data_IF_217879650599
#
_entry.id   IF_217879650599
#
_cell.length_a   1.000
_cell.length_b   1.000
_cell.length_c   1.000
_cell.angle_alpha   90.00
_cell.angle_beta   90.00
_cell.angle_gamma   90.00
#
_symmetry.space_group_name_H-M   'P 1'
#
loop_
_entity.id
_entity.type
_entity.pdbx_description
1 polymer ?
#
# COMPACT_ATOMS: atom_id res chain seq x y z
N UNK A 1 -22.22 -1.89 -6.47
CA UNK A 1 -20.64 -2.14 -6.85
C UNK A 1 -20.40 -1.51 -7.64
N UNK A 2 -19.38 -0.69 -6.96
CA UNK A 2 -18.50 0.37 -7.59
C UNK A 2 -17.37 -0.62 -8.30
N UNK A 3 -16.77 -0.16 -9.17
CA UNK A 3 -15.54 -0.97 -10.23
C UNK A 3 -15.13 -0.03 -10.67
N UNK A 4 -13.39 -0.26 -9.82
CA UNK A 4 -12.39 0.87 -9.85
C UNK A 4 -12.04 0.61 -11.29
N UNK A 5 -11.57 1.90 -12.29
CA UNK A 5 -11.26 1.79 -13.15
C UNK A 5 -10.18 1.40 -13.79
N UNK A 6 -8.95 1.37 -12.52
CA UNK A 6 -7.89 0.51 -12.94
C UNK A 6 -7.85 -1.17 -12.95
N UNK A 7 -8.84 -1.58 -12.26
CA UNK A 7 -8.89 -3.20 -12.35
C UNK A 7 -9.87 -3.56 -13.38
N UNK A 8 -10.70 -2.27 -13.93
CA UNK A 8 -11.08 -3.12 -15.12
C UNK A 8 -9.50 -2.82 -16.32
N UNK A 9 -9.10 -2.48 -16.27
CA UNK A 9 -7.87 -1.76 -17.15
C UNK A 9 -7.09 -3.29 -16.70
N UNK A 10 -6.53 -3.62 -15.82
CA UNK A 10 -5.12 -4.32 -15.60
C UNK A 10 -5.80 -5.92 -15.60
N UNK A 11 -6.81 -6.08 -15.48
CA UNK A 11 -7.61 -7.74 -15.24
C UNK A 11 -9.48 -7.31 -15.43
N UNK A 12 -9.63 -7.22 -16.81
CA UNK A 12 -10.97 -7.02 -17.22
C UNK A 12 -11.60 -8.42 -16.81
N UNK A 13 -11.50 -9.62 -16.72
CA UNK A 13 -12.06 -10.83 -16.96
C UNK A 13 -12.24 -11.19 -15.60
N UNK A 14 -11.82 -10.61 -14.32
CA UNK A 14 -11.67 -11.58 -13.19
C UNK A 14 -12.83 -10.13 -12.44
N UNK A 15 -12.88 -8.69 -13.23
CA UNK A 15 -13.86 -7.76 -12.64
C UNK A 15 -15.41 -8.56 -13.56
N UNK A 16 -15.29 -8.97 -14.68
CA UNK A 16 -16.12 -9.63 -15.56
C UNK A 16 -16.80 -11.25 -14.54
N UNK A 17 -16.31 -11.76 -14.58
CA UNK A 17 -16.27 -12.87 -13.14
C UNK A 17 -17.00 -12.31 -12.02
N UNK A 18 -16.46 -11.50 -11.46
CA UNK A 18 -17.26 -10.85 -10.01
C UNK A 18 -18.51 -10.28 -10.34
N UNK A 19 -18.65 -9.61 -11.32
CA UNK A 19 -19.82 -8.65 -11.63
C UNK A 19 -20.65 -10.19 -11.59
N UNK A 20 -20.48 -11.13 -12.45
CA UNK A 20 -21.70 -11.96 -13.01
C UNK A 20 -21.92 -12.83 -12.00
N UNK A 21 -20.74 -12.91 -11.30
CA UNK A 21 -21.08 -13.89 -9.53
C UNK A 21 -22.28 -13.10 -8.65
N UNK A 22 -21.90 -11.72 -8.88
CA UNK A 22 -22.70 -10.94 -7.85
C UNK A 22 -24.05 -10.64 -8.38
N UNK A 23 -24.45 -10.10 -9.66
CA UNK A 23 -25.64 -9.75 -10.00
C UNK A 23 -26.16 -11.34 -10.15
N UNK A 24 -25.78 -12.67 -10.75
CA UNK A 24 -26.05 -13.63 -9.80
C UNK A 24 -26.89 -13.85 -8.53
N UNK A 25 -26.00 -13.73 -7.82
CA UNK A 25 -26.52 -13.53 -5.83
C UNK A 25 -27.86 -12.47 -6.14
N UNK A 26 -27.71 -11.27 -6.14
CA UNK A 26 -28.28 -10.26 -5.60
C UNK A 26 -28.54 -9.07 -6.49
N UNK A 27 -29.43 -8.40 -6.02
CA UNK A 27 -29.92 -7.33 -6.82
C UNK A 27 -28.74 -6.27 -6.84
N UNK A 28 -27.74 -6.13 -7.69
CA UNK A 28 -26.95 -5.15 -7.68
C UNK A 28 -26.77 -3.81 -9.24
N UNK A 29 -26.74 -2.82 -7.95
CA UNK A 29 -26.70 -1.71 -8.62
C UNK A 29 -24.97 -1.52 -8.93
N UNK A 30 -24.67 -1.53 -10.67
CA UNK A 30 -23.30 -1.14 -10.97
C UNK A 30 -22.99 0.07 -11.57
N UNK A 31 -21.34 0.55 -10.43
CA UNK A 31 -21.07 1.63 -10.95
C UNK A 31 -19.82 1.84 -11.30
N UNK A 32 -19.66 2.75 -12.78
CA UNK A 32 -18.51 2.45 -13.33
C UNK A 32 -17.65 3.94 -13.28
N UNK A 33 -17.15 4.38 -12.15
CA UNK A 33 -16.48 5.86 -12.00
C UNK A 33 -15.03 5.85 -12.93
N UNK A 34 -15.02 7.22 -13.89
CA UNK A 34 -13.87 6.99 -14.23
C UNK A 34 -12.87 7.49 -13.70
N UNK A 35 -13.28 8.15 -12.63
CA UNK A 35 -12.47 9.38 -11.66
C UNK A 35 -12.90 9.36 -10.26
N UNK A 36 -11.58 9.49 -9.47
CA UNK A 36 -11.65 9.83 -8.15
C UNK A 36 -13.08 10.47 -7.95
N UNK A 37 -13.36 11.69 -8.15
CA UNK A 37 -14.53 12.46 -7.71
C UNK A 37 -16.24 11.72 -8.20
N UNK A 38 -15.90 11.06 -9.32
CA UNK A 38 -16.95 10.58 -9.84
C UNK A 38 -16.92 9.24 -8.85
N UNK A 39 -16.18 8.53 -8.43
CA UNK A 39 -16.08 7.31 -7.38
C UNK A 39 -17.11 8.05 -5.94
N UNK A 40 -16.38 9.35 -5.54
CA UNK A 40 -17.23 9.93 -4.41
C UNK A 40 -18.50 10.32 -4.74
N UNK A 41 -18.62 10.79 -5.38
CA UNK A 41 -20.11 10.90 -5.82
C UNK A 41 -20.85 9.48 -6.10
N UNK A 42 -20.35 8.77 -6.45
CA UNK A 42 -21.39 7.63 -6.64
C UNK A 42 -21.48 6.62 -4.94
N UNK A 43 -20.51 6.89 -4.16
CA UNK A 43 -20.69 6.15 -2.97
C UNK A 43 -22.08 6.79 -2.20
N UNK A 44 -21.29 8.20 -1.99
CA UNK A 44 -22.33 9.24 -1.93
C UNK A 44 -23.85 8.86 -1.89
N UNK A 45 -24.19 8.90 -3.32
CA UNK A 45 -25.73 8.37 -3.82
C UNK A 45 -25.72 7.07 -3.79
N UNK A 46 -25.07 6.33 -2.81
CA UNK A 46 -25.95 4.70 -2.18
C UNK A 46 -26.85 4.48 -1.88
N UNK A 47 -27.64 5.37 -1.13
CA UNK A 47 -28.29 5.01 -0.13
C UNK A 47 -28.54 4.40 0.32
N UNK A 48 -29.17 3.60 1.13
CA UNK A 48 -29.27 2.62 2.02
C UNK A 48 -28.52 1.01 1.46
N UNK A 49 -28.06 0.99 0.16
CA UNK A 49 -27.79 -0.16 -0.37
C UNK A 49 -26.00 -0.08 0.30
N UNK A 50 -25.32 -1.44 0.53
CA UNK A 50 -23.56 -1.68 0.85
C UNK A 50 -23.12 -1.77 -0.37
N UNK A 51 -22.56 -0.89 -0.17
CA UNK A 51 -21.21 -0.54 -0.95
C UNK A 51 -20.30 -2.20 -1.01
N UNK A 52 -20.07 -2.51 -2.55
CA UNK A 52 -19.31 -3.84 -2.64
C UNK A 52 -18.03 -3.33 -4.05
N UNK A 53 -16.64 -3.44 -3.36
CA UNK A 53 -15.65 -2.62 -4.39
C UNK A 53 -14.97 -3.57 -5.01
N UNK A 54 -15.03 -3.70 -6.03
CA UNK A 54 -13.93 -4.39 -7.16
C UNK A 54 -12.86 -3.68 -7.13
N UNK A 55 -11.86 -3.83 -7.10
CA UNK A 55 -10.46 -3.35 -7.14
C UNK A 55 -9.43 -3.52 -6.12
N UNK A 56 -8.17 -2.91 -6.46
CA UNK A 56 -6.98 -2.76 -5.60
C UNK A 56 -6.98 -2.44 -4.05
N UNK A 57 -6.00 -2.68 -3.14
CA UNK A 57 -5.90 -2.17 -1.60
C UNK A 57 -6.17 -0.70 -2.12
N UNK A 58 -5.78 0.09 -2.60
CA UNK A 58 -5.85 1.64 -3.29
C UNK A 58 -7.56 1.75 -3.29
N UNK A 59 -8.25 1.03 -4.05
CA UNK A 59 -9.63 1.40 -3.98
C UNK A 59 -10.37 1.18 -2.89
N UNK A 60 -10.03 -0.07 -1.99
CA UNK A 60 -10.29 -0.16 -0.50
C UNK A 60 -10.14 1.05 0.21
N UNK A 61 -8.86 1.41 0.43
CA UNK A 61 -7.97 2.83 0.92
C UNK A 61 -9.29 3.68 0.97
N UNK A 62 -9.55 3.72 -0.28
CA UNK A 62 -9.95 4.94 -1.24
C UNK A 62 -12.00 5.31 -0.46
N UNK A 63 -12.22 4.19 -0.59
CA UNK A 63 -13.76 3.82 -0.01
C UNK A 63 -13.69 4.23 1.40
N UNK A 64 -13.08 3.16 2.36
CA UNK A 64 -12.93 3.45 3.87
C UNK A 64 -12.37 4.71 3.73
N UNK A 65 -11.55 5.86 3.38
CA UNK A 65 -11.41 7.00 3.79
C UNK A 65 -12.45 7.92 3.25
N UNK A 66 -13.47 7.66 2.73
CA UNK A 66 -14.58 8.17 1.89
C UNK A 66 -15.61 8.03 3.62
N UNK A 67 -15.79 6.76 3.51
CA UNK A 67 -16.61 7.17 5.01
C UNK A 67 -15.87 7.44 6.22
N UNK A 68 -15.00 7.39 6.55
CA UNK A 68 -14.54 8.09 7.51
C UNK A 68 -14.92 9.05 7.78
N UNK A 69 -14.38 9.88 6.27
CA UNK A 69 -14.62 11.73 6.43
C UNK A 69 -16.41 11.64 6.74
N UNK A 70 -16.91 11.23 5.64
CA UNK A 70 -18.39 11.24 5.94
C UNK A 70 -19.37 10.93 7.28
N UNK A 71 -17.89 10.31 8.36
CA UNK A 71 -18.89 9.92 9.42
C UNK A 71 -19.54 8.28 9.52
N UNK A 72 -19.45 7.63 8.54
CA UNK A 72 -20.35 6.46 7.72
C UNK A 72 -19.81 5.69 8.28
N UNK A 73 -18.52 5.19 8.04
CA UNK A 73 -17.70 3.82 8.31
C UNK A 73 -18.36 3.12 9.19
N UNK A 74 -18.41 3.41 10.53
CA UNK A 74 -19.15 2.49 11.45
C UNK A 74 -20.68 1.65 11.37
N UNK A 75 -21.12 2.53 10.21
CA UNK A 75 -23.01 2.14 10.40
C UNK A 75 -22.72 1.36 8.75
N UNK A 76 -21.73 1.81 7.79
CA UNK A 76 -21.68 0.96 6.71
C UNK A 76 -21.02 -0.07 6.35
N UNK A 77 -21.33 -1.64 6.26
CA UNK A 77 -20.83 -2.78 5.89
C UNK A 77 -20.25 -2.81 4.57
N UNK A 78 -18.71 -3.02 4.82
CA UNK A 78 -17.87 -2.79 3.47
C UNK A 78 -17.71 -4.00 2.66
N UNK A 79 -17.86 -4.65 1.76
CA UNK A 79 -17.44 -5.45 1.27
C UNK A 79 -16.94 -5.76 -0.04
N UNK A 80 -15.75 -6.27 -0.18
CA UNK A 80 -14.63 -6.52 -1.67
C UNK A 80 -14.04 -7.28 -2.47
N UNK A 81 -14.10 -7.65 -3.42
CA UNK A 81 -13.71 -8.34 -4.34
C UNK A 81 -12.50 -8.01 -5.11
N UNK A 82 -11.31 -8.12 -4.16
CA UNK A 82 -10.10 -7.85 -4.75
C UNK A 82 -9.31 -8.25 -6.35
N UNK A 83 -8.69 -7.52 -7.02
CA UNK A 83 -8.54 -7.18 -8.41
C UNK A 83 -7.32 -6.82 -8.09
N UNK A 84 -6.13 -7.25 -9.06
CA UNK A 84 -4.86 -7.21 -9.40
C UNK A 84 -3.48 -7.91 -9.09
N UNK A 85 -2.55 -7.15 -9.33
CA UNK A 85 -1.30 -8.05 -9.07
C UNK A 85 -1.35 -8.56 -7.55
N UNK A 86 -0.27 -9.53 -7.09
CA UNK A 86 -0.40 -9.54 -5.83
C UNK A 86 -0.17 -8.89 -4.51
N UNK A 87 1.21 -7.96 -4.86
CA UNK A 87 1.18 -6.83 -4.51
C UNK A 87 0.35 -5.63 -4.59
N UNK A 88 -0.81 -5.33 -5.44
CA UNK A 88 -1.68 -4.44 -4.86
C UNK A 88 -2.93 -4.89 -4.15
N UNK A 89 -2.83 -6.32 -3.84
CA UNK A 89 -4.10 -6.62 -2.88
C UNK A 89 -3.30 -7.61 -1.49
N UNK A 90 -2.49 -7.17 -1.29
CA UNK A 90 -1.41 -7.70 -0.18
C UNK A 90 -2.30 -7.32 0.88
N UNK A 91 -3.04 -6.40 1.45
CA UNK A 91 -4.01 -5.45 2.49
C UNK A 91 -5.38 -6.23 2.40
N UNK A 92 -5.65 -6.47 1.43
CA UNK A 92 -6.81 -7.63 1.63
C UNK A 92 -6.91 -8.56 1.68
N UNK A 93 -6.04 -9.51 1.45
CA UNK A 93 -5.20 -10.68 2.12
C UNK A 93 -4.88 -10.99 3.20
N UNK A 94 -3.98 -9.39 3.77
CA UNK A 94 -3.95 -9.17 5.16
C UNK A 94 -4.84 -9.49 5.97
N UNK A 95 -6.66 -8.53 5.78
CA UNK A 95 -7.57 -8.62 6.14
C UNK A 95 -8.48 -9.92 6.09
N UNK A 96 -7.90 -10.82 5.08
CA UNK A 96 -8.50 -11.88 5.37
C UNK A 96 -9.78 -12.51 4.12
N UNK A 97 -9.65 -11.37 3.13
CA UNK A 97 -10.28 -11.59 2.09
C UNK A 97 -9.43 -11.84 1.13
N UNK A 98 -10.70 -13.13 0.68
CA UNK A 98 -10.04 -14.37 -0.31
C UNK A 98 -9.71 -13.32 -1.64
N UNK A 99 -8.66 -13.97 -2.16
CA UNK A 99 -7.99 -12.97 -3.60
C UNK A 99 -8.32 -13.77 -4.78
N UNK A 100 -9.03 -15.21 -4.85
CA UNK A 100 -9.65 -15.66 -5.72
C UNK A 100 -11.18 -15.34 -5.97
N UNK A 101 -11.37 -14.30 -7.17
CA UNK A 101 -12.32 -13.71 -7.53
C UNK A 101 -13.88 -14.30 -7.27
N UNK A 102 -13.70 -15.88 -7.04
CA UNK A 102 -15.16 -16.02 -7.38
C UNK A 102 -15.28 -16.32 -5.64
N UNK A 103 -14.31 -17.05 -4.99
CA UNK A 103 -14.74 -17.02 -3.34
C UNK A 103 -14.89 -15.89 -2.50
N UNK A 104 -14.28 -14.59 -3.39
CA UNK A 104 -14.07 -13.07 -3.15
C UNK A 104 -15.82 -12.96 -3.41
N UNK A 105 -16.27 -13.56 -4.38
CA UNK A 105 -17.81 -12.74 -4.57
C UNK A 105 -18.73 -13.70 -3.77
N UNK A 106 -18.42 -14.90 -3.44
CA UNK A 106 -19.15 -15.56 -2.75
C UNK A 106 -19.87 -15.15 -1.40
N UNK A 107 -17.93 -14.58 -0.67
CA UNK A 107 -18.09 -13.75 0.77
C UNK A 107 -18.65 -12.66 0.47
N UNK A 108 -19.21 -11.60 -0.34
CA UNK A 108 -19.80 -10.38 -0.32
C UNK A 108 -21.02 -11.55 -0.36
N UNK A 109 -21.73 -12.03 -0.86
CA UNK A 109 -23.07 -12.84 -0.76
C UNK A 109 -23.12 -13.40 0.32
N UNK A 110 -22.46 -14.55 0.98
CA UNK A 110 -22.96 -15.16 2.11
C UNK A 110 -22.04 -15.01 3.21
N UNK A 111 -21.27 -14.64 2.69
CA UNK A 111 -20.13 -13.87 4.24
C UNK A 111 -21.27 -13.50 5.09
N UNK A 112 -20.14 -13.20 6.65
CA UNK A 112 -20.48 -12.45 7.67
C UNK A 112 -19.46 -11.48 7.89
N UNK A 113 -20.77 -10.22 8.75
CA UNK A 113 -19.97 -8.79 9.05
C UNK A 113 -18.97 -9.24 9.77
N UNK A 114 -17.86 -8.82 9.73
CA UNK A 114 -16.84 -8.77 11.01
C UNK A 114 -16.64 -7.50 11.86
N UNK A 115 -16.40 -6.92 12.87
CA UNK A 115 -15.46 -5.81 13.09
C UNK A 115 -14.06 -5.75 13.03
N UNK A 116 -13.58 -4.59 12.17
CA UNK A 116 -12.57 -4.75 12.73
C UNK A 116 -12.05 -2.95 12.77
N UNK A 117 -10.72 -3.36 13.66
CA UNK A 117 -9.91 -2.24 14.05
C UNK A 117 -9.23 -1.30 12.80
N UNK A 118 -9.09 -0.43 13.21
CA UNK A 118 -8.13 0.70 12.51
C UNK A 118 -7.26 2.12 13.43
N UNK A 119 -6.31 2.76 12.70
CA UNK A 119 -5.49 3.52 13.40
C UNK A 119 -5.84 4.65 12.28
N UNK A 120 -6.40 5.87 13.40
CA UNK A 120 -6.33 7.03 13.22
C UNK A 120 -4.79 7.68 13.61
N UNK A 121 -4.39 8.68 12.38
CA UNK A 121 -3.42 9.65 12.72
C UNK A 121 -3.92 11.18 13.21
N UNK A 122 -3.38 11.98 13.74
CA UNK A 122 -3.23 13.50 14.34
C UNK A 122 -3.94 14.40 12.72
N UNK A 123 -3.71 13.97 12.02
CA UNK A 123 -4.33 14.57 10.39
C UNK A 123 -5.33 13.72 9.93
N UNK A 124 -5.88 13.15 10.90
CA UNK A 124 -7.58 12.35 10.18
C UNK A 124 -7.00 11.03 8.76
N UNK A 125 -5.46 10.90 8.75
CA UNK A 125 -5.54 9.69 8.21
C UNK A 125 -5.49 8.26 9.07
N UNK A 126 -5.48 7.23 8.02
CA UNK A 126 -6.12 5.95 8.45
C UNK A 126 -5.17 4.85 8.11
N UNK A 127 -5.24 3.63 8.81
CA UNK A 127 -4.80 2.92 8.67
C UNK A 127 -4.98 1.67 8.87
N UNK A 128 -5.36 0.64 7.93
CA UNK A 128 -6.29 -0.83 8.43
C UNK A 128 -5.54 -2.20 8.39
N UNK A 129 -4.10 -1.95 7.71
CA UNK A 129 -3.73 -2.96 8.10
C UNK A 129 -2.03 -3.12 8.64
N UNK A 130 -1.56 -2.11 8.53
CA UNK A 130 -0.19 -1.61 9.01
C UNK A 130 0.39 -0.78 8.36
N UNK A 131 1.36 0.12 9.77
CA UNK A 131 2.34 1.03 9.05
C UNK A 131 4.00 1.28 9.52
N UNK A 132 4.42 1.36 8.93
CA UNK A 132 5.92 1.28 8.80
C UNK A 132 6.60 2.37 8.62
N UNK A 133 7.70 1.87 9.77
CA UNK A 133 8.91 3.10 9.11
C UNK A 133 10.08 2.72 9.46
N UNK A 134 10.89 2.89 8.44
CA UNK A 134 11.13 4.03 7.37
C UNK A 134 9.90 3.04 6.42
N UNK A 135 9.51 3.61 5.29
CA UNK A 135 8.75 3.51 4.01
C UNK A 135 9.32 2.32 3.13
N UNK A 136 10.42 1.68 3.24
CA UNK A 136 11.28 0.87 2.61
C UNK A 136 10.43 -0.21 2.85
N UNK A 137 10.68 -1.43 1.89
CA UNK A 137 10.11 -2.76 1.92
C UNK A 137 10.61 -3.76 2.75
N UNK A 138 10.09 -4.35 3.53
CA UNK A 138 11.15 -5.36 4.28
C UNK A 138 11.80 -6.40 3.95
N UNK A 139 13.11 -6.54 4.01
CA UNK A 139 14.03 -7.42 3.16
C UNK A 139 13.06 -8.62 3.63
N UNK A 140 12.64 -9.37 2.19
CA UNK A 140 12.00 -10.92 2.47
C UNK A 140 12.60 -11.50 3.18
N UNK A 141 12.40 -12.53 4.25
CA UNK A 141 13.19 -13.53 4.54
C UNK A 141 13.60 -14.43 3.44
N UNK A 142 15.21 -14.83 3.35
CA UNK A 142 15.39 -15.36 2.05
C UNK A 142 14.92 -16.33 1.68
N UNK A 143 14.43 -17.26 0.96
CA UNK A 143 13.89 -18.57 0.25
C UNK A 143 14.93 -18.49 -0.56
N UNK A 144 16.25 -19.15 -0.42
CA UNK A 144 17.27 -19.91 -1.24
C UNK A 144 16.54 -20.60 -2.39
N UNK A 145 16.01 -19.78 -3.48
CA UNK A 145 16.21 -20.57 -4.66
C UNK A 145 17.00 -20.34 -5.38
N UNK A 146 18.15 -21.37 -6.08
CA UNK A 146 19.04 -20.84 -7.26
C UNK A 146 18.18 -21.72 -8.26
N UNK A 147 18.34 -20.91 -8.92
CA UNK A 147 17.91 -21.08 -10.66
C UNK A 147 18.94 -21.38 -11.10
N UNK A 148 19.38 -22.53 -11.77
CA UNK A 148 19.90 -23.20 -12.43
C UNK A 148 20.14 -22.38 -13.91
N UNK A 149 21.36 -21.36 -13.95
CA UNK A 149 21.49 -20.83 -15.38
C UNK A 149 21.45 -21.68 -16.10
N UNK A 150 20.83 -21.95 -17.55
CA UNK A 150 21.22 -22.83 -18.76
C UNK A 150 21.86 -21.81 -19.70
N UNK A 151 22.91 -22.23 -19.81
CA UNK A 151 24.06 -21.75 -21.09
C UNK A 151 23.38 -22.02 -22.39
N UNK A 152 22.84 -20.86 -23.50
CA UNK A 152 22.76 -21.89 -24.57
C UNK A 152 24.17 -21.14 -25.23
N UNK A 153 24.48 -22.21 -26.46
CA UNK A 153 25.69 -22.34 -27.43
C UNK A 153 25.08 -21.28 -28.72
N UNK A 154 26.27 -20.43 -28.69
CA UNK A 154 26.32 -19.60 -30.16
C UNK A 154 26.81 -20.67 -31.49
N UNK A 155 25.91 -19.92 -32.36
CA UNK A 155 26.45 -20.22 -33.76
C UNK A 155 25.50 -19.16 -34.89
N UNK A 156 25.95 -18.12 -35.57
CA UNK A 156 26.84 -17.73 -36.73
C UNK A 156 25.66 -17.53 -37.62
N UNK A 157 25.99 -16.55 -38.53
CA UNK A 157 26.16 -15.94 -39.64
C UNK A 157 25.19 -15.14 -40.27
N UNK A 158 26.07 -13.91 -40.48
CA UNK A 158 25.88 -12.48 -41.13
C UNK A 158 25.95 -13.03 -42.64
N UNK A 159 25.56 -11.94 -43.83
CA UNK A 159 25.25 -10.43 -43.91
C UNK A 159 24.60 -10.26 -44.92
N UNK A 160 24.56 -8.94 -45.16
CA UNK A 160 23.97 -7.87 -46.14
C UNK A 160 22.91 -7.49 -46.80
N UNK A 161 21.79 -6.86 -46.89
CA UNK A 161 21.86 -5.59 -47.95
C UNK A 161 21.64 -4.36 -47.55
N UNK A 162 22.07 -3.39 -48.12
CA UNK A 162 21.40 -1.97 -48.52
C UNK A 162 20.42 -1.49 -48.78
N UNK A 163 19.53 -0.58 -48.38
CA UNK A 163 19.61 0.53 -49.30
C UNK A 163 18.43 1.61 -48.86
N UNK A 164 18.73 2.57 -48.41
CA UNK A 164 18.57 4.06 -48.41
C UNK A 164 18.37 4.74 -49.55
N UNK A 165 17.01 5.67 -50.00
CA UNK A 165 16.73 7.08 -49.49
C UNK A 165 15.50 7.61 -49.35
N UNK A 166 15.52 8.25 -48.71
CA UNK A 166 14.52 9.84 -48.94
C UNK A 166 13.69 10.39 -48.07
N UNK A 167 14.09 11.32 -47.45
CA UNK A 167 13.24 12.37 -46.80
C UNK A 167 12.59 13.53 -47.61
N UNK A 168 11.82 13.89 -47.27
CA UNK A 168 11.82 15.56 -46.65
C UNK A 168 10.72 16.02 -45.86
N UNK A 169 11.01 16.97 -45.16
CA UNK A 169 9.96 18.16 -44.60
C UNK A 169 9.07 17.88 -43.88
N UNK A 170 9.18 18.80 -42.50
CA UNK A 170 8.90 19.79 -41.37
C UNK A 170 7.56 20.61 -41.82
N UNK A 171 6.88 20.88 -41.33
CA UNK A 171 7.29 21.74 -40.24
C UNK A 171 7.05 22.10 -38.82
N UNK A 172 7.94 23.33 -38.05
CA UNK A 172 7.87 23.75 -36.70
C UNK A 172 6.62 24.12 -36.22
N UNK A 173 5.91 23.64 -34.84
CA UNK A 173 4.82 24.09 -34.51
C UNK A 173 5.52 24.42 -32.85
N UNK A 174 5.95 25.45 -32.40
CA UNK A 174 6.20 26.03 -30.87
C UNK A 174 5.57 25.53 -29.45
N UNK A 175 6.14 25.42 -28.67
CA UNK A 175 5.95 24.96 -27.55
C UNK A 175 4.80 25.84 -26.96
N UNK A 176 3.32 25.23 -26.59
CA UNK A 176 2.10 25.89 -26.20
C UNK A 176 2.38 25.62 -24.12
N UNK A 177 2.44 26.26 -23.97
CA UNK A 177 2.59 26.29 -22.37
C UNK A 177 0.99 26.37 -21.50
N UNK A 178 0.83 24.91 -20.87
CA UNK A 178 -0.48 25.09 -20.77
C UNK A 178 -0.46 25.56 -19.37
N UNK A 179 -1.57 26.94 -19.44
CA UNK A 179 -1.78 27.51 -18.01
C UNK A 179 -2.19 26.90 -16.70
N UNK A 180 -2.09 27.01 -16.02
CA UNK A 180 -2.43 26.42 -14.28
C UNK A 180 -3.49 27.24 -14.55
N UNK A 181 -4.55 26.18 -13.98
CA UNK A 181 -6.03 26.27 -13.31
C UNK A 181 -5.79 26.54 -12.05
N UNK A 182 -6.48 27.56 -11.56
CA UNK A 182 -6.26 28.01 -10.25
C UNK A 182 -6.76 27.40 -9.37
N UNK A 183 -6.31 27.28 -8.00
CA UNK A 183 -6.87 26.89 -6.53
C UNK A 183 -8.22 26.63 -6.28
N UNK A 184 -8.76 25.55 -6.41
CA UNK A 184 -9.88 24.66 -5.89
C UNK A 184 -9.92 23.53 -5.68
N UNK A 185 -10.22 23.52 -4.00
CA UNK A 185 -10.54 22.28 -3.42
C UNK A 185 -9.59 20.61 -3.99
N UNK A 186 -8.60 20.90 -3.90
CA UNK A 186 -7.09 19.75 -4.12
C UNK A 186 -7.62 18.75 -2.79
N UNK A 187 -8.06 17.48 -3.66
CA UNK A 187 -8.68 15.96 -2.59
C UNK A 187 -7.65 15.87 -1.37
N UNK A 188 -7.95 15.85 -0.54
CA UNK A 188 -6.81 15.54 0.57
C UNK A 188 -5.97 14.50 0.37
N UNK A 189 -5.77 13.59 -0.39
CA UNK A 189 -5.04 13.02 -0.94
C UNK A 189 -4.12 13.00 -1.48
N UNK A 190 -4.20 14.15 -2.31
CA UNK A 190 -3.08 15.21 -3.17
C UNK A 190 -1.55 15.38 -2.27
N UNK A 191 -1.41 15.54 -1.04
CA UNK A 191 -0.05 15.22 -0.61
C UNK A 191 0.54 14.54 -0.94
N UNK A 192 -0.14 13.44 -1.09
CA UNK A 192 0.73 12.13 -0.62
C UNK A 192 1.31 11.80 -2.70
N UNK A 193 0.44 12.48 -3.37
CA UNK A 193 0.64 11.99 -4.64
C UNK A 193 2.03 12.64 -5.81
N UNK A 194 2.31 14.36 -4.37
CA UNK A 194 3.51 15.08 -4.88
C UNK A 194 4.84 14.52 -4.20
N UNK A 195 4.66 13.83 -3.29
CA UNK A 195 6.02 13.12 -2.58
C UNK A 195 6.57 11.97 -3.32
N UNK A 196 5.93 11.09 -4.46
CA UNK A 196 6.18 9.85 -4.95
C UNK A 196 6.84 10.08 -6.19
N UNK A 197 6.77 11.86 -6.72
CA UNK A 197 7.77 12.06 -7.61
C UNK A 197 9.36 12.25 -7.31
N UNK A 198 9.12 13.27 -6.18
CA UNK A 198 10.68 13.49 -5.79
C UNK A 198 11.05 12.38 -5.40
N UNK A 199 10.67 11.51 -4.45
CA UNK A 199 11.64 10.18 -4.37
C UNK A 199 12.11 9.42 -5.40
N UNK A 200 11.45 9.53 -6.69
CA UNK A 200 11.90 8.87 -7.79
C UNK A 200 13.04 9.75 -8.30
N UNK A 201 13.02 10.77 -8.34
CA UNK A 201 14.16 11.84 -8.90
C UNK A 201 15.74 11.78 -7.87
N UNK A 202 15.59 11.12 -7.09
CA UNK A 202 16.64 11.21 -6.32
C UNK A 202 17.43 9.72 -6.12
N UNK A 203 17.00 8.72 -6.99
CA UNK A 203 17.49 7.31 -7.35
C UNK A 203 18.00 7.37 -8.77
N UNK A 204 18.03 8.51 -9.56
CA UNK A 204 18.75 8.73 -10.25
C UNK A 204 19.87 9.77 -11.16
N UNK A 205 20.95 9.73 -9.95
CA UNK A 205 21.97 10.30 -10.03
C UNK A 205 22.94 8.94 -10.64
N UNK A 206 23.70 9.40 -11.66
CA UNK A 206 24.90 8.91 -12.22
C UNK A 206 26.16 9.29 -11.71
N UNK A 207 26.28 8.02 -11.12
CA UNK A 207 28.12 8.05 -10.34
C UNK A 207 28.96 8.54 -11.36
N UNK A 208 29.48 9.94 -11.46
CA UNK A 208 30.65 10.39 -12.11
C UNK A 208 31.96 9.68 -11.27
N UNK A 209 32.79 8.98 -11.95
CA UNK A 209 33.85 8.58 -11.62
C UNK A 209 35.06 9.05 -10.37
N UNK A 210 35.61 8.13 -9.75
CA UNK A 210 37.05 8.06 -9.48
C UNK A 210 37.63 6.69 -9.40
N UNK A 211 38.55 7.00 -10.47
CA UNK A 211 39.47 5.59 -10.44
C UNK A 211 40.38 5.54 -9.84
N UNK A 212 40.49 4.90 -9.03
CA UNK A 212 41.93 4.37 -7.77
C UNK A 212 42.39 2.86 -7.98
N UNK A 213 43.61 2.80 -8.79
CA UNK A 213 44.23 1.22 -8.69
C UNK A 213 44.36 1.03 -7.41
N UNK A 214 44.30 -0.19 -6.98
CA UNK A 214 44.59 -0.90 -6.01
C UNK A 214 43.91 -2.56 -5.78
N UNK A 215 45.02 -3.11 -6.04
CA UNK A 215 45.41 -4.41 -6.33
C UNK A 215 44.89 -5.18 -5.06
N UNK A 216 43.98 -5.89 -4.78
CA UNK A 216 44.49 -6.86 -3.64
C UNK A 216 43.32 -8.15 -2.97
N UNK A 217 43.17 -8.96 -3.15
CA UNK A 217 42.94 -10.77 -2.78
C UNK A 217 41.40 -10.46 -2.63
N UNK A 218 40.96 -11.39 -2.99
CA UNK A 218 39.50 -12.23 -3.09
C UNK A 218 39.19 -12.60 -1.75
N UNK A 219 38.02 -12.08 -1.19
CA UNK A 219 37.11 -12.69 -0.36
C UNK A 219 35.50 -11.64 -0.34
N UNK A 220 34.88 -12.55 -1.28
CA UNK A 220 33.91 -11.97 -1.45
C UNK A 220 32.66 -12.51 -0.77
N UNK A 221 33.21 -11.93 0.32
CA UNK A 221 31.69 -11.80 1.38
C UNK A 221 31.06 -10.75 0.90
N UNK A 222 29.35 -11.07 0.56
CA UNK A 222 28.37 -9.92 0.50
C UNK A 222 27.90 -9.07 1.27
N UNK A 223 28.40 -8.06 1.54
CA UNK A 223 27.97 -7.09 2.31
C UNK A 223 26.64 -6.64 2.14
N UNK A 224 25.66 -7.24 2.75
CA UNK A 224 24.52 -7.03 2.73
C UNK A 224 24.13 -5.33 3.18
N UNK A 225 24.29 -4.51 2.25
CA UNK A 225 24.06 -3.38 2.76
C UNK A 225 23.29 -3.00 3.62
N UNK A 226 23.94 -2.59 4.43
CA UNK A 226 23.20 -2.54 6.11
C UNK A 226 22.23 -1.28 5.88
N UNK A 227 21.31 -1.49 5.84
CA UNK A 227 20.11 -0.27 5.86
C UNK A 227 20.55 0.13 7.47
N UNK A 228 20.84 2.33 7.01
CA UNK A 228 21.05 2.95 8.12
C UNK A 228 19.61 2.55 9.34
N UNK A 229 20.13 2.77 10.44
CA UNK A 229 19.24 3.68 11.70
C UNK A 229 18.86 4.30 11.38
N UNK A 230 17.62 4.84 11.95
CA UNK A 230 16.69 6.21 11.86
C UNK A 230 16.52 6.48 13.48
N UNK A 231 17.38 7.84 13.36
CA UNK A 231 17.24 7.86 14.96
C UNK A 231 15.45 8.49 15.32
N UNK A 232 15.01 7.86 15.92
CA UNK A 232 13.59 8.20 16.33
C UNK A 232 13.02 8.10 18.01
N UNK A 233 12.06 9.18 18.38
CA UNK A 233 12.09 8.79 20.07
C UNK A 233 10.42 8.33 19.31
N UNK A 234 10.18 7.09 19.95
CA UNK A 234 8.94 6.29 19.88
C UNK A 234 8.20 5.98 21.08
N UNK A 235 7.47 6.29 21.33
CA UNK A 235 6.50 5.88 22.77
C UNK A 235 5.31 5.34 22.54
N UNK A 236 4.99 4.34 23.18
CA UNK A 236 3.66 3.89 23.41
C UNK A 236 2.84 3.74 24.74
N UNK A 237 1.53 5.02 24.67
CA UNK A 237 1.04 4.98 25.75
C UNK A 237 1.62 5.50 26.69
N UNK A 238 2.64 6.10 26.52
CA UNK A 238 3.49 7.50 27.48
C UNK A 238 4.91 6.76 27.79
N UNK A 239 4.94 5.54 27.35
CA UNK A 239 5.95 4.92 27.42
C UNK A 239 6.98 4.37 26.50
N UNK A 240 8.47 4.97 26.92
CA UNK A 240 9.44 5.16 25.89
C UNK A 240 10.12 4.55 25.55
N UNK A 241 9.68 3.61 24.20
CA UNK A 241 10.27 2.57 23.68
C UNK A 241 11.75 2.70 23.23
N UNK A 242 11.92 3.51 22.36
CA UNK A 242 13.53 4.25 21.87
C UNK A 242 13.38 5.71 22.49
N UNK A 243 14.33 5.83 21.91
CA UNK A 243 14.98 7.17 21.92
C UNK A 243 16.38 8.15 20.71
N UNK A 244 16.27 9.27 20.38
CA UNK A 244 17.37 9.94 19.63
C UNK A 244 18.88 9.20 19.65
N UNK A 245 18.81 9.36 20.64
CA UNK A 245 20.47 8.53 21.65
C UNK A 245 20.88 6.78 20.52
N UNK A 246 20.12 6.36 20.58
CA UNK A 246 20.28 4.98 20.10
C UNK A 246 18.76 4.72 18.31
N UNK A 247 19.87 4.63 17.50
CA UNK A 247 19.23 4.36 16.41
C UNK A 247 17.93 3.47 15.71
N UNK A 248 17.04 3.11 15.59
CA UNK A 248 16.22 2.35 15.52
C UNK A 248 16.73 1.97 13.33
N UNK A 249 16.40 0.56 13.57
CA UNK A 249 16.46 0.10 12.62
C UNK A 249 14.30 -0.03 11.62
N UNK A 250 13.83 -0.39 12.20
CA UNK A 250 12.27 0.69 12.23
C UNK A 250 11.47 0.23 13.07
N UNK A 251 10.41 0.89 12.80
CA UNK A 251 8.69 0.24 13.62
C UNK A 251 7.73 -0.39 12.69
N UNK A 252 7.17 -1.09 13.17
CA UNK A 252 6.17 -1.10 12.60
C UNK A 252 4.64 -1.35 13.65
N UNK A 253 3.55 -1.11 13.26
CA UNK A 253 2.56 -0.83 13.91
C UNK A 253 1.76 -1.18 13.64
N UNK A 254 0.71 -2.33 14.02
CA UNK A 254 -0.27 -3.28 13.55
C UNK A 254 -1.97 -3.25 13.96
N UNK A 255 -2.68 -2.45 13.87
CA UNK A 255 -3.94 -3.06 14.29
C UNK A 255 -4.45 -3.74 15.62
N UNK A 256 -4.73 -3.90 16.28
CA UNK A 256 -5.38 -5.57 16.92
C UNK A 256 -6.98 -6.02 15.71
N UNK A 257 -7.46 -6.78 16.14
CA UNK A 257 -8.58 -7.38 15.71
C UNK A 257 -8.61 -7.67 14.31
N UNK A 258 -6.76 -8.57 13.69
CA UNK A 258 -6.70 -9.21 12.14
C UNK A 258 -7.43 -10.16 12.75
N UNK A 259 -8.66 -10.85 11.57
CA UNK A 259 -8.83 -12.09 11.24
C UNK A 259 -7.54 -12.91 10.79
N UNK A 260 -6.92 -13.88 11.80
CA UNK A 260 -5.95 -14.59 11.97
C UNK A 260 -4.64 -14.72 12.65
N UNK A 261 -5.12 -13.83 13.74
CA UNK A 261 -4.16 -13.71 15.08
C UNK A 261 -4.81 -14.67 16.00
N UNK A 262 -4.44 -16.13 15.80
CA UNK A 262 -5.04 -16.93 16.74
C UNK A 262 -4.57 -16.84 18.32
N UNK A 263 -4.94 -16.00 18.79
CA UNK A 263 -5.32 -15.76 20.08
C UNK A 263 -6.32 -15.69 20.50
N UNK A 264 -6.67 -16.18 21.85
CA UNK A 264 -8.08 -17.31 22.66
C UNK A 264 -9.32 -15.82 22.46
N UNK A 265 -10.24 -16.07 22.27
CA UNK A 265 -11.74 -15.56 23.14
C UNK A 265 -11.25 -14.73 24.19
N UNK A 266 -10.94 -13.27 24.33
CA UNK A 266 -10.80 -12.55 25.47
C UNK A 266 -9.61 -10.76 25.49
N UNK A 267 -10.82 -10.46 24.94
CA UNK A 267 -10.57 -8.65 24.90
C UNK A 267 -9.05 -8.23 23.71
N UNK A 268 -9.07 -8.70 22.50
CA UNK A 268 -7.96 -8.28 22.00
C UNK A 268 -7.80 -7.08 21.19
N UNK A 269 -8.87 -6.30 20.75
CA UNK A 269 -9.08 -4.91 19.59
C UNK A 269 -8.81 -4.18 20.37
N UNK A 270 -8.67 -3.67 21.44
CA UNK A 270 -8.57 -2.28 21.82
C UNK A 270 -7.22 -1.73 21.74
N UNK A 271 -5.74 -2.39 21.13
CA UNK A 271 -4.67 -2.69 21.34
C UNK A 271 -3.92 -2.85 20.02
N UNK A 272 -3.20 -1.84 19.25
CA UNK A 272 -2.26 -1.99 18.19
C UNK A 272 -0.71 -2.82 19.05
N UNK A 273 -0.74 -3.75 17.99
CA UNK A 273 0.74 -4.35 18.47
C UNK A 273 2.36 -3.42 17.81
N UNK A 274 2.64 -3.20 18.88
CA UNK A 274 4.10 -2.10 17.96
C UNK A 274 5.08 -3.17 18.48
N UNK A 275 5.88 -3.14 16.92
CA UNK A 275 7.57 -3.67 17.18
C UNK A 275 8.55 -2.60 16.23
N UNK A 276 9.46 -2.77 17.27
CA UNK A 276 10.57 -1.59 17.39
C UNK A 276 11.90 -2.65 16.94
N UNK A 277 12.17 -2.59 15.97
CA UNK A 277 13.69 -3.73 15.35
C UNK A 277 15.17 -2.13 15.78
N UNK A 278 15.70 -2.57 16.08
CA UNK A 278 17.27 -3.01 16.48
C UNK A 278 17.98 -2.91 15.01
N UNK A 279 19.13 -2.09 15.03
CA UNK A 279 20.04 -2.43 13.93
C UNK A 279 21.18 -3.94 14.66
N UNK A 280 21.48 -4.66 13.50
CA UNK A 280 22.78 -5.47 13.75
C UNK A 280 21.41 -6.83 13.99
N UNK A 281 20.47 -6.86 13.95
CA UNK A 281 19.67 -8.08 14.33
C UNK A 281 19.69 -8.61 15.88
N UNK A 282 19.46 -7.39 16.82
CA UNK A 282 19.13 -7.72 17.87
C UNK A 282 18.01 -7.83 18.43
N UNK A 283 17.70 -8.47 19.69
CA UNK A 283 16.01 -8.93 19.55
C UNK A 283 15.19 -7.23 19.80
N UNK A 284 13.96 -7.44 19.01
CA UNK A 284 12.94 -6.61 18.52
C UNK A 284 12.52 -6.25 19.99
N UNK A 285 11.86 -5.36 20.29
CA UNK A 285 11.16 -4.93 21.29
C UNK A 285 9.53 -4.69 20.87
N UNK A 286 8.72 -5.78 21.69
CA UNK A 286 7.30 -5.49 21.29
C UNK A 286 6.48 -5.11 22.10
N UNK A 287 5.64 -4.45 22.24
CA UNK A 287 4.59 -4.24 23.27
C UNK A 287 3.08 -4.07 22.76
N UNK A 288 1.84 -3.80 23.14
CA UNK A 288 0.80 -3.39 22.85
C UNK A 288 0.67 -1.92 23.58
N UNK A 289 -0.12 -1.22 22.75
CA UNK A 289 -0.40 0.53 22.97
C UNK A 289 -1.85 0.54 22.08
N UNK A 290 -2.22 2.00 22.93
CA UNK A 290 -3.66 1.92 22.27
C UNK A 290 -3.12 3.44 21.52
N UNK A 291 -2.24 4.03 21.81
CA UNK A 291 -1.86 5.31 21.17
C UNK A 291 -0.21 4.62 20.89
N UNK A 292 0.76 5.31 19.71
CA UNK A 292 1.93 5.37 19.40
C UNK A 292 2.50 6.88 18.91
N UNK A 293 3.08 7.47 19.54
CA UNK A 293 3.76 8.72 19.27
C UNK A 293 5.13 8.24 18.18
N UNK A 294 5.61 8.61 17.37
CA UNK A 294 6.96 8.54 16.75
C UNK A 294 7.10 10.30 16.06
N UNK A 295 8.68 10.13 16.40
CA UNK A 295 9.16 11.68 16.83
C UNK A 295 10.63 11.33 16.19
N UNK A 296 11.43 12.55 15.66
CA UNK A 296 12.26 12.60 14.86
C UNK A 296 12.78 14.07 14.14
N UNK A 297 13.73 13.45 13.60
CA UNK A 297 14.08 14.22 12.19
C UNK A 297 13.31 13.90 11.23
N UNK A 298 13.01 14.90 9.88
CA UNK A 298 12.27 14.69 8.76
C UNK A 298 11.89 12.70 8.13
N UNK A 299 10.80 12.17 8.85
CA UNK A 299 10.64 11.21 8.47
C UNK A 299 9.61 10.85 7.57
N UNK A 300 9.74 9.33 6.99
CA UNK A 300 8.55 8.58 5.79
C UNK A 300 8.27 7.67 6.87
N UNK A 301 7.22 7.18 6.46
CA UNK A 301 6.27 6.05 7.16
C UNK A 301 5.90 5.62 5.43
N UNK A 302 4.64 4.31 5.95
CA UNK A 302 4.06 3.47 4.84
C UNK A 302 2.91 3.68 5.77
N UNK A 303 1.82 3.77 5.56
CA UNK A 303 0.24 2.99 6.39
C UNK A 303 -0.16 2.54 4.67
N UNK A 304 -0.08 1.30 5.41
CA UNK A 304 -0.67 0.07 4.34
C UNK A 304 0.28 0.68 2.65
N UNK A 305 -0.25 0.39 1.81
CA UNK A 305 -0.49 0.88 0.21
C UNK A 305 -0.19 2.51 0.35
N UNK A 306 0.25 3.80 1.24
CA UNK A 306 0.65 4.68 1.13
C UNK A 306 1.71 4.69 1.81
N UNK A 307 2.83 5.98 1.22
CA UNK A 307 3.96 6.75 1.93
C UNK A 307 3.08 7.76 2.46
N UNK A 308 3.55 8.61 3.23
CA UNK A 308 3.32 9.49 4.21
C UNK A 308 4.35 10.38 4.46
N UNK A 309 4.45 11.52 5.15
CA UNK A 309 5.15 12.11 5.66
C UNK A 309 6.12 13.39 4.09
N UNK A 310 7.16 13.86 4.38
CA UNK A 310 8.15 14.27 5.84
C UNK A 310 7.53 14.65 6.58
N UNK A 311 7.43 13.62 8.16
CA UNK A 311 6.92 14.84 9.37
C UNK A 311 8.01 14.42 10.77
N UNK A 312 8.18 15.63 11.07
CA UNK A 312 8.59 15.28 12.49
C UNK A 312 7.89 14.52 13.40
N UNK A 313 7.04 14.75 13.88
CA UNK A 313 6.43 14.11 14.72
C UNK A 313 5.06 13.89 14.51
N UNK A 314 4.27 12.39 14.68
CA UNK A 314 3.03 11.71 14.21
C UNK A 314 2.47 11.16 15.28
N UNK A 315 1.17 10.99 15.86
CA UNK A 315 0.59 9.64 16.73
C UNK A 315 -0.50 9.17 15.86
N UNK A 316 -0.24 7.96 15.98
CA UNK A 316 -1.40 6.68 15.83
C UNK A 316 -1.91 6.34 16.76
N UNK A 317 -3.47 6.25 17.02
CA UNK A 317 -4.30 5.64 17.69
C UNK A 317 -5.66 4.38 17.50
N UNK A 318 -5.22 3.22 18.27
CA UNK A 318 -6.30 2.73 17.95
C UNK A 318 -7.73 2.92 17.90
N UNK A 319 -8.44 3.01 16.86
CA UNK A 319 -10.34 3.28 16.96
C UNK A 319 -10.84 1.40 16.52
N UNK A 320 -11.19 0.92 18.04
CA UNK A 320 -11.66 -0.42 18.06
C UNK A 320 -13.13 -0.37 17.70
N UNK A 321 -13.03 -1.68 16.45
CA UNK A 321 -14.30 -2.23 15.68
C UNK A 321 -14.67 -0.66 14.91
N UNK A 322 -13.95 0.02 14.46
CA UNK A 322 -14.13 1.32 13.71
C UNK A 322 -15.21 1.09 12.63
N UNK A 323 -15.38 -0.14 11.87
CA UNK A 323 -15.30 -0.29 10.68
C UNK A 323 -15.95 -1.92 10.59
N UNK A 324 -16.90 -2.57 9.73
CA UNK A 324 -17.36 -3.95 9.34
C UNK A 324 -16.99 -4.16 8.05
N UNK A 325 -16.39 -5.28 7.85
CA UNK A 325 -15.76 -6.10 6.68
C UNK A 325 -16.53 -6.87 6.43
N UNK A 326 -16.75 -7.40 5.43
CA UNK A 326 -17.85 -8.87 4.94
C UNK A 326 -16.65 -9.82 4.70
N UNK A 327 -16.54 -10.57 5.12
CA UNK A 327 -15.84 -12.68 5.30
C UNK A 327 -16.31 -13.26 5.07
N UNK A 328 -15.99 -14.58 4.21
CA UNK A 328 -16.44 -16.22 4.82
C UNK A 328 -16.55 -15.88 5.74
N UNK A 329 -17.85 -16.74 6.13
CA UNK A 329 -17.77 -17.46 7.52
C UNK A 329 -17.34 -18.79 7.57
N UNK A 330 -16.47 -18.87 8.44
CA UNK A 330 -15.58 -19.94 8.85
C UNK A 330 -16.23 -21.16 8.75
#
# INVERSE_FOLDING_TARGET
>A
MVIDPVARSTDGEAVRIAKDVLCAGAGAKICLPEGPEEFARMLARRGQRRPVVIGDDRALLRVVGLLHKERELAAVPLSMVPVGAPAGVALSRALGIPTDTVAAARAVLDGSERPMDLLTDDSDGIVLGSLRIPCGEPARPGHGASVPRQSSPADAADPADQVDPADPAAPRGGPVDPEDPADGDAPWWRPYARTARTALSLLAAPAAGRRALGSGDGRTGGRRARVPGQRLRIEADGVLLADLDRPVRGVSVVPGGRAGSGSGAGGGGELAEVVVHWPGGGRSVRTRARAVTVSGADFHYRADALVGGPVRTRTWTVQPAAWRLQLPRD
#
